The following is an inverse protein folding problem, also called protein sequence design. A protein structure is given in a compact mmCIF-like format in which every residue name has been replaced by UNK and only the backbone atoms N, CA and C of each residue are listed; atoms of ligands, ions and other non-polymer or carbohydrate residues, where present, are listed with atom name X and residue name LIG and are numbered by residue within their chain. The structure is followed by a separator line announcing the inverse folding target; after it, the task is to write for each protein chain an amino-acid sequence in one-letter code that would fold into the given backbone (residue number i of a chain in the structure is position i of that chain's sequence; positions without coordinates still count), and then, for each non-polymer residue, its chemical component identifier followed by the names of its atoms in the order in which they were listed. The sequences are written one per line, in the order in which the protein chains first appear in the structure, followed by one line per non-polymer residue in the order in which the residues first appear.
data_IF_962012197249
#
_entry.id   IF_962012197249
#
_cell.length_a   1.000
_cell.length_b   1.000
_cell.length_c   1.000
_cell.angle_alpha   90.00
_cell.angle_beta   90.00
_cell.angle_gamma   90.00
#
_symmetry.space_group_name_H-M   'P 1'
#
loop_
_entity.id
_entity.type
_entity.pdbx_description
1 polymer ?
#
# COMPACT_ATOMS: atom_id res chain seq x y z
N UNK A 1 26.95 55.44 -2.79
CA UNK A 1 27.79 54.37 -3.71
C UNK A 1 26.69 53.73 -4.46
N UNK A 2 26.95 54.23 -5.31
CA UNK A 2 26.31 53.88 -6.67
C UNK A 2 26.55 52.78 -7.03
N UNK A 3 25.31 51.35 -7.33
CA UNK A 3 25.23 50.47 -7.47
C UNK A 3 25.54 50.43 -8.88
N UNK A 4 27.05 49.27 -9.36
CA UNK A 4 27.23 49.70 -10.83
C UNK A 4 26.38 48.62 -11.51
N UNK A 5 26.10 49.46 -12.60
CA UNK A 5 25.73 49.32 -13.28
C UNK A 5 24.91 47.52 -14.09
N UNK A 6 24.01 47.14 -13.73
CA UNK A 6 23.79 46.14 -13.93
C UNK A 6 23.25 45.79 -15.58
N UNK A 7 24.07 45.26 -16.74
CA UNK A 7 23.14 44.99 -18.24
C UNK A 7 22.34 44.55 -17.62
N UNK A 8 21.35 44.81 -18.33
CA UNK A 8 19.68 44.13 -18.10
C UNK A 8 20.41 42.86 -19.14
N UNK A 9 19.90 41.88 -18.68
CA UNK A 9 19.31 40.35 -19.43
C UNK A 9 18.67 40.81 -20.79
N UNK A 10 19.30 40.42 -21.51
CA UNK A 10 18.77 40.34 -22.64
C UNK A 10 17.62 39.44 -22.72
N UNK A 11 17.65 38.49 -22.13
CA UNK A 11 16.28 37.25 -22.27
C UNK A 11 15.54 37.82 -21.38
N UNK A 12 15.53 38.83 -20.23
CA UNK A 12 14.58 39.33 -19.49
C UNK A 12 13.12 39.79 -20.63
N UNK A 13 13.23 39.76 -21.80
CA UNK A 13 12.00 40.00 -22.64
C UNK A 13 11.88 39.18 -23.84
N UNK A 14 12.65 38.12 -23.69
CA UNK A 14 12.30 37.20 -24.70
C UNK A 14 10.55 36.40 -24.29
N UNK A 15 10.30 36.73 -25.40
CA UNK A 15 8.62 36.24 -25.55
C UNK A 15 8.59 34.09 -25.33
N UNK A 16 9.75 33.82 -25.95
CA UNK A 16 10.18 32.58 -26.09
C UNK A 16 10.40 31.82 -24.45
N UNK A 17 10.71 32.93 -23.71
CA UNK A 17 11.29 32.65 -22.73
C UNK A 17 10.44 33.08 -21.36
N UNK A 18 9.26 32.68 -21.10
CA UNK A 18 8.37 33.44 -19.89
C UNK A 18 9.27 33.45 -18.75
N UNK A 19 9.34 34.92 -18.49
CA UNK A 19 10.03 35.10 -17.09
C UNK A 19 9.19 34.46 -16.11
N UNK A 20 9.66 33.53 -15.18
CA UNK A 20 9.13 32.62 -14.08
C UNK A 20 8.82 33.90 -13.43
N UNK A 21 6.98 34.35 -12.81
CA UNK A 21 6.90 35.41 -12.01
C UNK A 21 7.75 35.25 -10.71
N UNK A 22 8.70 35.98 -10.44
CA UNK A 22 9.31 36.24 -9.29
C UNK A 22 8.69 36.38 -8.04
N UNK A 23 8.21 35.45 -7.60
CA UNK A 23 7.50 34.66 -6.13
C UNK A 23 6.56 33.44 -6.38
N UNK A 24 6.32 32.69 -6.82
CA UNK A 24 6.25 31.37 -7.26
C UNK A 24 7.81 30.87 -6.97
N UNK A 25 7.71 30.57 -5.43
CA UNK A 25 8.47 29.41 -5.11
C UNK A 25 8.00 28.29 -5.16
N UNK A 26 8.75 27.03 -5.91
CA UNK A 26 8.05 26.02 -6.11
C UNK A 26 8.00 25.47 -4.85
N UNK A 27 8.56 25.24 -3.50
CA UNK A 27 7.86 24.68 -2.60
C UNK A 27 6.54 25.24 -1.97
N UNK A 28 5.87 26.55 -2.83
CA UNK A 28 4.52 26.76 -2.02
C UNK A 28 3.18 26.19 -3.01
N UNK A 29 3.79 25.56 -4.42
CA UNK A 29 3.19 25.03 -4.68
C UNK A 29 2.70 23.59 -3.97
N UNK A 30 4.01 22.73 -2.73
CA UNK A 30 3.79 22.05 -2.14
C UNK A 30 2.30 21.84 -1.32
N UNK A 31 1.22 21.01 -1.67
CA UNK A 31 0.09 20.76 -0.76
C UNK A 31 0.02 20.57 0.72
N UNK A 32 1.61 19.93 0.46
CA UNK A 32 1.68 19.29 2.12
C UNK A 32 2.06 20.69 2.95
N UNK A 33 2.63 21.84 2.27
CA UNK A 33 3.00 22.75 3.23
C UNK A 33 1.84 23.93 3.57
N UNK A 34 0.50 23.73 3.29
CA UNK A 34 -0.80 24.49 2.97
C UNK A 34 -1.42 23.95 4.95
N UNK A 35 -1.15 25.01 5.18
CA UNK A 35 -2.15 24.97 6.80
C UNK A 35 -3.70 24.87 6.20
N UNK A 36 -4.43 25.16 5.60
CA UNK A 36 -5.38 25.07 4.75
C UNK A 36 -5.95 23.52 4.36
N UNK A 37 -4.87 22.75 3.88
CA UNK A 37 -5.31 21.48 3.54
C UNK A 37 -5.22 20.14 4.69
N UNK A 38 -4.94 20.73 5.72
CA UNK A 38 -4.43 20.01 7.09
C UNK A 38 -6.04 19.54 7.58
N UNK A 39 -6.89 20.35 7.35
CA UNK A 39 -8.39 20.40 7.67
C UNK A 39 -9.86 19.75 7.13
N UNK A 40 -9.03 19.53 5.70
CA UNK A 40 -10.16 18.70 5.19
C UNK A 40 -10.33 17.02 5.34
N UNK A 41 -11.44 16.91 6.47
CA UNK A 41 -11.53 15.50 6.53
C UNK A 41 -11.79 14.42 5.20
N UNK A 42 -12.11 15.04 4.09
CA UNK A 42 -12.43 14.06 2.97
C UNK A 42 -11.23 13.32 2.33
N UNK A 43 -10.08 14.06 2.76
CA UNK A 43 -8.63 13.45 2.41
C UNK A 43 -7.93 12.72 3.02
N UNK A 44 -8.55 12.47 4.28
CA UNK A 44 -8.41 11.27 5.46
C UNK A 44 -8.64 9.75 5.04
N UNK A 45 -10.13 9.78 4.26
CA UNK A 45 -10.69 8.22 3.96
C UNK A 45 -10.00 7.91 3.08
N UNK A 46 -8.75 8.39 2.06
CA UNK A 46 -8.30 7.68 0.93
C UNK A 46 -6.98 7.16 1.27
N UNK A 47 -6.49 7.37 2.41
CA UNK A 47 -5.41 6.91 3.24
C UNK A 47 -5.42 5.61 3.93
N UNK A 48 -6.51 5.24 3.71
CA UNK A 48 -6.88 3.65 5.01
C UNK A 48 -6.65 2.74 4.57
N UNK A 49 -5.49 3.20 3.23
CA UNK A 49 -4.99 1.26 2.53
C UNK A 49 -3.52 1.50 2.72
N UNK A 50 -3.03 2.13 3.47
CA UNK A 50 -1.45 2.32 3.85
C UNK A 50 -1.43 3.10 5.54
N UNK A 51 -2.55 2.70 6.45
CA UNK A 51 -2.09 2.72 7.80
C UNK A 51 -0.96 1.93 7.89
N UNK A 52 0.18 1.91 7.63
CA UNK A 52 1.37 1.25 8.26
C UNK A 52 1.56 1.25 9.63
N UNK A 53 0.49 0.30 10.28
CA UNK A 53 0.56 0.40 11.64
C UNK A 53 1.98 -0.19 12.21
N UNK A 54 2.86 0.77 12.36
CA UNK A 54 4.05 0.30 12.54
C UNK A 54 4.59 0.15 14.12
N UNK A 55 3.78 -0.88 14.40
CA UNK A 55 3.14 -1.53 15.69
C UNK A 55 3.22 -3.09 15.41
N UNK A 56 3.43 -3.56 14.22
CA UNK A 56 3.53 -4.88 13.86
C UNK A 56 4.71 -5.57 13.74
N UNK A 57 5.64 -4.71 13.94
CA UNK A 57 7.20 -5.61 14.18
C UNK A 57 7.43 -6.53 15.14
N UNK A 58 7.34 -5.82 16.36
CA UNK A 58 7.42 -6.69 17.31
C UNK A 58 6.78 -7.74 17.70
N UNK A 59 5.05 -7.44 17.63
CA UNK A 59 4.51 -9.02 17.44
C UNK A 59 4.51 -10.23 16.56
N UNK A 60 4.94 -9.66 15.30
CA UNK A 60 5.54 -10.79 14.74
C UNK A 60 6.45 -11.25 14.85
N UNK A 61 7.90 -10.54 15.34
CA UNK A 61 9.11 -11.09 15.82
C UNK A 61 8.72 -12.24 17.09
N UNK A 62 7.45 -11.83 17.78
CA UNK A 62 7.54 -12.41 19.74
C UNK A 62 6.17 -13.85 19.17
N UNK A 63 6.01 -13.73 17.89
CA UNK A 63 4.88 -14.66 17.02
C UNK A 63 5.92 -15.72 16.71
N UNK A 64 6.99 -15.61 15.85
CA UNK A 64 8.12 -16.69 15.51
C UNK A 64 8.66 -16.56 16.34
N UNK A 65 9.11 -16.23 17.84
CA UNK A 65 9.67 -16.54 18.50
C UNK A 65 8.86 -18.01 19.48
N UNK A 66 7.84 -17.68 19.83
CA UNK A 66 6.57 -18.18 20.04
C UNK A 66 7.38 -19.76 19.55
N UNK A 67 6.29 -19.54 17.89
CA UNK A 67 6.36 -20.84 17.17
C UNK A 67 8.16 -21.65 17.24
N UNK A 68 9.02 -21.57 17.00
CA UNK A 68 10.27 -21.64 17.60
C UNK A 68 10.43 -22.34 19.28
N UNK A 69 9.88 -21.64 19.45
CA UNK A 69 10.00 -22.17 21.32
C UNK A 69 9.14 -24.00 21.37
N UNK A 70 8.34 -23.37 20.56
CA UNK A 70 7.36 -25.03 20.87
C UNK A 70 7.60 -26.11 19.74
N UNK A 71 7.90 -25.49 18.84
CA UNK A 71 9.04 -26.77 17.87
C UNK A 71 10.52 -27.05 18.83
N UNK A 72 10.96 -26.15 19.72
CA UNK A 72 12.06 -26.82 20.25
C UNK A 72 11.69 -27.48 21.29
N UNK A 73 10.86 -27.29 22.24
CA UNK A 73 10.47 -28.20 23.10
C UNK A 73 9.70 -29.53 22.59
N UNK A 74 9.28 -29.68 21.88
CA UNK A 74 8.91 -31.08 20.92
C UNK A 74 10.60 -31.97 20.68
N UNK A 75 11.31 -31.30 19.73
CA UNK A 75 12.57 -31.47 19.34
C UNK A 75 13.71 -31.89 20.97
N UNK A 76 13.56 -31.45 21.39
CA UNK A 76 14.53 -31.01 23.18
C UNK A 76 14.19 -31.82 24.10
N UNK A 77 12.84 -31.89 24.19
CA UNK A 77 11.81 -32.91 25.44
C UNK A 77 10.50 -33.91 24.94
N UNK A 78 11.38 -34.67 24.17
CA UNK A 78 10.76 -35.98 23.72
C UNK A 78 10.04 -36.25 25.34
N UNK A 79 9.07 -36.84 24.95
CA UNK A 79 8.18 -36.85 26.21
C UNK A 79 8.76 -37.80 27.66
N UNK A 80 8.97 -36.67 28.51
CA UNK A 80 9.27 -37.88 29.86
C UNK A 80 8.27 -38.30 30.35
N UNK A 81 7.91 -39.68 29.77
CA UNK A 81 7.30 -40.63 30.33
C UNK A 81 7.21 -40.81 31.99
N UNK A 82 5.85 -39.92 32.55
CA UNK A 82 5.94 -39.90 33.97
C UNK A 82 5.42 -41.10 34.40
N UNK A 83 6.34 -42.16 34.27
CA UNK A 83 5.96 -43.52 34.81
C UNK A 83 5.75 -43.31 35.72
N UNK A 84 3.67 -43.47 36.21
CA UNK A 84 3.28 -43.50 37.46
C UNK A 84 3.38 -44.87 37.76
N UNK A 85 5.11 -44.61 38.83
CA UNK A 85 4.67 -45.77 39.85
C UNK A 85 3.60 -46.53 40.43
N UNK A 86 3.15 -47.61 39.70
CA UNK A 86 2.05 -48.47 40.57
C UNK A 86 2.20 -48.73 41.91
N UNK A 87 2.11 -47.71 42.82
CA UNK A 87 2.04 -48.23 44.38
C UNK A 87 0.97 -49.29 44.29
N UNK A 88 1.00 -50.84 44.05
CA UNK A 88 -0.11 -51.34 43.80
C UNK A 88 0.25 -53.25 43.65
N UNK A 89 0.24 -53.83 44.34
CA UNK A 89 0.18 -54.79 44.15
C UNK A 89 0.32 -55.68 43.22
N UNK A 90 1.45 -57.08 42.72
CA UNK A 90 1.45 -57.97 42.04
C UNK A 90 0.10 -58.43 41.99
N UNK A 91 -0.89 -58.62 41.06
CA UNK A 91 -2.00 -59.42 40.75
C UNK A 91 -1.67 -59.63 39.22
N UNK A 92 -0.95 -60.83 38.98
CA UNK A 92 -0.76 -61.65 37.75
C UNK A 92 -2.04 -61.50 37.13
N UNK A 93 -2.39 -61.21 36.37
CA UNK A 93 -3.16 -61.24 35.03
C UNK A 93 -2.91 -61.87 33.67
N UNK A 94 -3.28 -62.85 33.04
CA UNK A 94 -3.06 -63.60 32.17
C UNK A 94 -3.01 -62.69 31.22
N UNK A 95 -2.47 -62.51 30.11
CA UNK A 95 -2.44 -61.38 28.74
C UNK A 95 -4.09 -61.54 28.28
N UNK A 96 -4.89 -61.09 28.21
CA UNK A 96 -5.96 -61.00 27.37
C UNK A 96 -5.84 -60.88 25.86
N UNK A 97 -6.09 -61.68 24.86
CA UNK A 97 -5.93 -61.80 23.51
C UNK A 97 -6.40 -60.57 23.17
N UNK A 98 -5.49 -59.47 22.32
CA UNK A 98 -6.31 -57.93 21.82
C UNK A 98 -7.23 -58.49 20.65
N UNK A 99 -8.63 -57.79 21.11
CA UNK A 99 -9.50 -57.96 20.02
C UNK A 99 -8.78 -57.46 18.61
N UNK A 100 -9.31 -57.74 17.51
CA UNK A 100 -8.75 -57.36 16.41
C UNK A 100 -9.45 -55.90 16.16
N UNK A 101 -8.81 -54.78 16.09
CA UNK A 101 -8.97 -53.05 15.54
C UNK A 101 -9.47 -53.16 14.42
N UNK A 102 -10.83 -52.69 14.82
CA UNK A 102 -12.25 -52.60 13.15
C UNK A 102 -12.05 -51.34 13.55
N UNK A 103 -11.29 -50.54 13.01
CA UNK A 103 -11.15 -48.61 13.04
C UNK A 103 -10.45 -48.43 11.66
N UNK A 104 -10.50 -48.87 10.71
CA UNK A 104 -9.58 -48.59 9.36
C UNK A 104 -10.18 -47.21 9.43
N UNK A 105 -8.91 -45.96 8.88
CA UNK A 105 -9.15 -44.85 8.62
C UNK A 105 -10.02 -44.59 7.84
N UNK A 106 -10.94 -43.62 7.75
CA UNK A 106 -12.58 -43.05 6.95
C UNK A 106 -11.20 -42.61 5.66
N UNK A 107 -11.45 -42.46 4.80
CA UNK A 107 -10.95 -42.27 3.22
C UNK A 107 -11.51 -40.30 3.38
N UNK A 108 -10.43 -39.54 3.53
CA UNK A 108 -11.07 -38.29 3.25
C UNK A 108 -11.83 -38.19 1.81
N UNK A 109 -13.38 -37.18 2.12
CA UNK A 109 -13.59 -37.12 0.64
C UNK A 109 -13.13 -36.04 -0.47
N UNK A 110 -13.20 -36.53 -1.69
CA UNK A 110 -12.39 -35.37 -2.39
C UNK A 110 -12.89 -34.07 -2.27
N UNK A 111 -12.13 -32.93 -2.21
CA UNK A 111 -11.94 -31.28 -2.32
C UNK A 111 -13.23 -31.50 -3.68
N UNK A 112 -14.41 -31.04 -2.96
CA UNK A 112 -15.48 -30.46 -4.52
C UNK A 112 -15.03 -28.73 -4.42
N UNK A 113 -14.58 -28.07 -4.95
CA UNK A 113 -15.09 -27.23 -5.87
C UNK A 113 -13.53 -26.16 -6.48
N UNK A 114 -13.56 -26.30 -7.50
CA UNK A 114 -12.67 -25.28 -8.45
C UNK A 114 -13.16 -23.44 -8.02
N UNK A 115 -12.25 -22.89 -7.88
CA UNK A 115 -13.00 -21.49 -7.67
C UNK A 115 -13.31 -21.29 -9.26
N UNK A 116 -14.41 -20.40 -9.47
CA UNK A 116 -15.21 -20.21 -10.63
C UNK A 116 -14.63 -18.75 -11.19
N UNK A 117 -14.44 -18.54 -12.41
CA UNK A 117 -13.38 -17.72 -13.03
C UNK A 117 -13.76 -16.80 -12.72
N UNK A 118 -12.95 -15.51 -12.43
CA UNK A 118 -13.30 -14.08 -12.49
C UNK A 118 -13.90 -13.67 -13.45
N UNK A 119 -14.85 -12.84 -13.70
CA UNK A 119 -15.80 -12.24 -14.80
C UNK A 119 -15.49 -11.07 -14.56
N UNK A 120 -14.23 -10.22 -14.47
CA UNK A 120 -14.28 -9.08 -15.03
C UNK A 120 -13.47 -8.41 -16.02
N UNK A 121 -13.75 -8.70 -17.02
CA UNK A 121 -12.92 -7.65 -18.00
C UNK A 121 -12.83 -6.07 -18.23
N UNK A 122 -11.79 -5.84 -18.09
CA UNK A 122 -11.50 -4.07 -18.13
C UNK A 122 -12.10 -3.45 -18.90
N UNK A 123 -13.11 -2.62 -18.46
CA UNK A 123 -13.86 -1.47 -19.38
C UNK A 123 -13.44 -0.84 -20.28
N UNK A 124 -13.05 -1.03 -21.68
CA UNK A 124 -12.43 0.46 -22.89
C UNK A 124 -12.89 1.43 -22.48
N UNK A 125 -11.81 2.15 -22.53
CA UNK A 125 -11.72 3.31 -22.16
C UNK A 125 -12.64 4.13 -23.56
N UNK A 126 -13.38 5.50 -23.01
CA UNK A 126 -14.26 6.13 -23.82
C UNK A 126 -13.16 7.13 -24.90
N UNK A 127 -13.26 7.02 -26.04
CA UNK A 127 -12.69 8.41 -27.03
C UNK A 127 -12.43 9.67 -26.47
N UNK A 128 -11.09 10.08 -26.57
CA UNK A 128 -10.86 11.53 -25.63
C UNK A 128 -12.22 12.62 -26.87
N UNK A 129 -12.22 13.64 -26.37
CA UNK A 129 -13.26 14.67 -26.49
C UNK A 129 -12.30 15.52 -27.45
N UNK A 130 -13.27 16.17 -28.84
CA UNK A 130 -12.03 16.54 -29.60
C UNK A 130 -11.67 17.75 -28.88
N UNK A 131 -10.71 17.96 -29.64
CA UNK A 131 -9.63 19.08 -29.72
C UNK A 131 -10.16 20.39 -29.29
N UNK A 132 -9.86 21.65 -28.59
CA UNK A 132 -10.29 23.06 -28.57
C UNK A 132 -10.49 23.86 -29.69
N UNK A 133 -11.68 24.56 -29.77
CA UNK A 133 -11.63 25.35 -31.27
C UNK A 133 -10.75 26.50 -31.46
N UNK A 134 -10.35 26.57 -32.41
CA UNK A 134 -9.36 27.94 -32.42
C UNK A 134 -9.66 29.10 -32.42
N UNK A 135 -9.15 29.58 -31.81
CA UNK A 135 -8.92 31.60 -31.32
C UNK A 135 -9.47 32.23 -32.52
N UNK A 136 -10.44 32.90 -32.44
CA UNK A 136 -10.91 33.87 -33.41
C UNK A 136 -9.84 34.91 -33.74
N UNK A 137 -9.67 35.34 -34.90
CA UNK A 137 -8.79 36.35 -35.65
C UNK A 137 -8.89 37.30 -35.13
N UNK A 138 -7.64 38.23 -34.45
CA UNK A 138 -7.75 39.36 -33.97
C UNK A 138 -8.29 40.92 -34.48
N UNK A 139 -9.46 41.57 -33.77
CA UNK A 139 -10.05 42.95 -34.31
C UNK A 139 -8.38 43.95 -35.09
N UNK A 140 -9.17 43.99 -36.38
CA UNK A 140 -8.10 45.06 -37.53
C UNK A 140 -7.40 46.43 -36.72
N UNK A 141 -6.48 46.94 -36.49
CA UNK A 141 -6.10 48.00 -36.61
C UNK A 141 -6.64 49.48 -37.18
N UNK A 142 -7.12 50.47 -36.44
CA UNK A 142 -7.55 51.54 -36.49
C UNK A 142 -6.66 52.83 -37.39
N UNK A 143 -7.46 52.96 -39.07
CA UNK A 143 -6.12 53.76 -39.65
C UNK A 143 -5.29 55.03 -38.95
N UNK A 144 -4.36 55.42 -39.53
CA UNK A 144 -3.75 56.60 -38.85
C UNK A 144 -4.67 58.12 -38.93
N UNK A 145 -4.80 58.57 -37.98
CA UNK A 145 -5.70 59.93 -38.28
C UNK A 145 -4.84 60.65 -39.36
N UNK A 146 -5.53 61.75 -40.11
CA UNK A 146 -4.96 62.69 -40.68
C UNK A 146 -4.00 63.71 -40.36
N UNK A 147 -2.89 64.08 -40.71
CA UNK A 147 -2.15 65.11 -40.19
C UNK A 147 -2.95 66.66 -40.39
N UNK A 148 -2.76 67.58 -39.65
CA UNK A 148 -3.23 68.60 -39.57
C UNK A 148 -2.11 69.78 -39.29
#
# INVERSE_FOLDING_TARGET
MADPSRIPDPRANDPDNPSTPVGADPLSSDPRLNPANSQDPRVVDNRNVVQSRAASSGVLIAAVVLVLAVIAYFVFAPGTDTAVTPTGEAVTTEPATPAPDATAPATPAPDATAPAPDASAPATPAPDATAPAEPAPAPAEPAPAPAQ
#
